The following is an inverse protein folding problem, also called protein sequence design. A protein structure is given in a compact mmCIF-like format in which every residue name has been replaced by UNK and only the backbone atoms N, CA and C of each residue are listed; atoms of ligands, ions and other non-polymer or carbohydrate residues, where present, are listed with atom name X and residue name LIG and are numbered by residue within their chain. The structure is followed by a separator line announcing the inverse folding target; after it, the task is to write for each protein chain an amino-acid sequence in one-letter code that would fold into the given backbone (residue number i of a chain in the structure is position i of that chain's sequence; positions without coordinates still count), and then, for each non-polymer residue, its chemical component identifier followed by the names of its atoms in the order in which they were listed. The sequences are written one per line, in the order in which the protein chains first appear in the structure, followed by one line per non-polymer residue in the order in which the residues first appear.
data_IF_045445453130
#
_entry.id   IF_045445453130
#
_cell.length_a   1.000
_cell.length_b   1.000
_cell.length_c   1.000
_cell.angle_alpha   90.00
_cell.angle_beta   90.00
_cell.angle_gamma   90.00
#
_symmetry.space_group_name_H-M   'P 1'
#
loop_
_entity.id
_entity.type
_entity.pdbx_description
1 polymer ?
#
# COMPACT_ATOMS: atom_id res chain seq x y z
N UNK A 1 72.56 -19.38 -60.09
CA UNK A 1 71.74 -20.80 -60.57
C UNK A 1 70.54 -20.07 -59.62
N UNK A 2 70.27 -19.24 -60.46
CA UNK A 2 68.79 -18.95 -61.10
C UNK A 2 67.44 -19.86 -61.01
N UNK A 3 66.49 -19.49 -61.51
CA UNK A 3 66.53 -18.19 -62.23
C UNK A 3 64.52 -17.76 -62.15
N UNK A 4 64.17 -16.85 -63.14
CA UNK A 4 62.95 -16.38 -63.50
C UNK A 4 61.07 -16.69 -62.60
N UNK A 5 60.83 -15.27 -62.35
CA UNK A 5 59.30 -14.96 -62.03
C UNK A 5 58.74 -14.77 -63.68
N UNK A 6 57.26 -14.87 -63.72
CA UNK A 6 56.43 -14.23 -63.17
C UNK A 6 54.42 -14.68 -63.22
N UNK A 7 53.89 -12.95 -63.11
CA UNK A 7 52.08 -13.54 -64.02
C UNK A 7 51.18 -13.85 -63.13
N UNK A 8 50.05 -12.95 -62.36
CA UNK A 8 49.66 -11.64 -62.57
C UNK A 8 47.55 -12.68 -62.85
N UNK A 9 46.82 -11.95 -62.22
CA UNK A 9 46.57 -10.23 -62.58
C UNK A 9 45.22 -9.78 -61.59
N UNK A 10 45.04 -8.59 -61.72
CA UNK A 10 43.76 -8.02 -61.28
C UNK A 10 42.27 -8.24 -61.63
N UNK A 11 41.44 -8.14 -60.66
CA UNK A 11 39.78 -8.43 -61.15
C UNK A 11 39.34 -9.19 -60.71
N UNK A 12 38.30 -8.74 -59.95
CA UNK A 12 36.97 -8.05 -60.12
C UNK A 12 35.65 -8.45 -59.34
N UNK A 13 35.18 -7.40 -58.73
CA UNK A 13 34.02 -7.63 -58.20
C UNK A 13 32.72 -8.34 -58.51
N UNK A 14 31.76 -8.57 -57.29
CA UNK A 14 30.55 -9.07 -57.94
C UNK A 14 30.48 -10.86 -58.45
N UNK A 15 29.52 -11.64 -57.90
CA UNK A 15 28.76 -12.10 -58.03
C UNK A 15 28.21 -13.23 -57.73
N UNK A 16 27.32 -14.25 -56.88
CA UNK A 16 26.53 -15.21 -57.01
C UNK A 16 26.47 -16.43 -56.72
N UNK A 17 25.25 -16.81 -55.90
CA UNK A 17 25.09 -18.18 -56.13
C UNK A 17 25.52 -18.78 -54.89
N UNK A 18 24.84 -19.49 -54.03
CA UNK A 18 24.34 -20.68 -53.33
C UNK A 18 25.14 -20.48 -52.01
N UNK A 19 24.40 -20.77 -50.87
CA UNK A 19 23.23 -20.54 -50.19
C UNK A 19 22.62 -21.71 -49.70
N UNK A 20 23.44 -21.70 -48.45
CA UNK A 20 22.79 -23.02 -47.48
C UNK A 20 23.72 -23.15 -46.19
N UNK A 21 24.07 -22.08 -45.23
CA UNK A 21 24.14 -21.97 -44.06
C UNK A 21 23.97 -20.45 -43.27
N UNK A 22 22.45 -20.44 -43.28
CA UNK A 22 21.44 -19.26 -42.98
C UNK A 22 21.81 -19.19 -41.53
N UNK A 23 22.57 -18.32 -41.17
CA UNK A 23 22.81 -17.16 -40.11
C UNK A 23 21.24 -16.50 -39.48
N UNK A 24 20.79 -16.89 -38.49
CA UNK A 24 19.67 -16.12 -37.70
C UNK A 24 19.79 -14.88 -37.53
N UNK A 25 19.51 -14.37 -38.89
CA UNK A 25 19.32 -12.18 -39.28
C UNK A 25 18.29 -12.62 -40.20
N UNK A 26 17.32 -12.91 -40.18
CA UNK A 26 16.43 -11.79 -41.23
C UNK A 26 15.10 -10.99 -40.61
N UNK A 27 14.77 -10.29 -41.14
CA UNK A 27 13.96 -8.75 -41.18
C UNK A 27 12.75 -9.35 -40.96
N UNK A 28 12.37 -10.16 -40.26
CA UNK A 28 10.91 -10.99 -40.13
C UNK A 28 9.57 -9.52 -40.04
N UNK A 29 9.25 -9.42 -40.96
CA UNK A 29 7.59 -8.89 -40.94
C UNK A 29 6.99 -7.90 -40.22
N UNK A 30 6.90 -6.86 -40.78
CA UNK A 30 6.22 -5.60 -40.52
C UNK A 30 4.73 -6.35 -40.19
N UNK A 31 4.46 -6.75 -39.21
CA UNK A 31 3.26 -7.22 -38.84
C UNK A 31 2.81 -5.82 -37.68
N UNK A 32 1.52 -5.32 -38.49
CA UNK A 32 0.71 -4.19 -37.40
C UNK A 32 -0.01 -5.77 -36.29
N UNK A 33 0.90 -5.20 -35.43
CA UNK A 33 0.82 -6.38 -33.84
C UNK A 33 0.07 -5.31 -33.36
N UNK A 34 -1.25 -4.99 -33.11
CA UNK A 34 -2.19 -4.32 -32.35
C UNK A 34 -1.41 -3.90 -31.25
N UNK A 35 -1.26 -2.82 -31.15
CA UNK A 35 -1.48 -1.89 -30.32
C UNK A 35 -2.57 -2.39 -29.08
N UNK A 36 -2.31 -3.17 -27.98
CA UNK A 36 -3.48 -3.46 -26.90
C UNK A 36 -2.67 -1.68 -26.21
N UNK A 37 -3.96 -1.06 -26.35
CA UNK A 37 -3.99 0.16 -25.62
C UNK A 37 -4.44 -0.29 -23.98
N UNK A 38 -2.77 -0.18 -23.24
CA UNK A 38 -2.75 -0.60 -21.58
C UNK A 38 -3.79 0.39 -21.85
N UNK A 39 -5.21 0.48 -21.63
CA UNK A 39 -6.51 0.74 -21.27
C UNK A 39 -6.10 0.68 -19.99
N UNK A 40 -5.51 2.15 -19.35
CA UNK A 40 -5.17 2.42 -17.87
C UNK A 40 -7.08 2.20 -17.69
N UNK A 41 -6.90 1.03 -17.15
CA UNK A 41 -8.23 0.59 -16.67
C UNK A 41 -8.42 1.51 -15.35
N UNK A 42 -9.49 2.23 -15.50
CA UNK A 42 -10.40 2.54 -14.58
C UNK A 42 -10.34 1.96 -13.37
N UNK A 43 -9.67 2.62 -12.43
CA UNK A 43 -9.95 1.66 -11.00
C UNK A 43 -11.18 1.53 -10.61
N UNK A 44 -11.57 0.24 -11.09
CA UNK A 44 -12.76 -0.40 -10.91
C UNK A 44 -12.72 -0.55 -9.49
N UNK A 45 -13.69 0.50 -8.88
CA UNK A 45 -13.58 0.71 -7.47
C UNK A 45 -14.18 -1.03 -6.56
N UNK A 46 -13.46 -1.74 -6.88
CA UNK A 46 -13.16 -2.88 -6.30
C UNK A 46 -14.25 -3.37 -4.99
N UNK A 47 -15.11 -3.85 -5.53
CA UNK A 47 -16.29 -4.98 -4.64
C UNK A 47 -15.21 -4.98 -3.56
N UNK A 48 -15.59 -4.89 -2.08
CA UNK A 48 -15.14 -5.78 -1.48
C UNK A 48 -15.55 -7.10 -1.20
N UNK A 49 -14.30 -8.11 -1.23
CA UNK A 49 -14.35 -9.38 -0.94
C UNK A 49 -14.25 -9.64 0.44
N UNK A 50 -15.16 -10.00 1.84
CA UNK A 50 -14.73 -9.88 2.57
C UNK A 50 -13.70 -11.87 2.84
N UNK A 51 -12.59 -11.84 3.37
CA UNK A 51 -12.00 -12.61 3.65
C UNK A 51 -11.99 -14.01 4.79
N UNK A 52 -12.70 -13.01 5.70
CA UNK A 52 -12.79 -13.18 6.64
C UNK A 52 -14.05 -13.82 7.38
N UNK A 53 -14.24 -14.45 8.07
CA UNK A 53 -15.68 -14.81 8.98
C UNK A 53 -16.49 -13.76 9.19
N UNK A 54 -15.89 -12.80 9.76
CA UNK A 54 -16.40 -11.17 10.34
C UNK A 54 -17.28 -10.38 9.05
N UNK A 55 -15.93 -9.97 8.31
CA UNK A 55 -16.36 -9.52 6.88
C UNK A 55 -17.30 -10.22 6.43
N UNK A 56 -17.31 -11.82 6.33
CA UNK A 56 -18.56 -12.53 5.38
C UNK A 56 -20.17 -12.09 5.78
N UNK A 57 -20.16 -11.99 7.55
CA UNK A 57 -21.24 -11.66 8.34
C UNK A 57 -21.55 -9.68 8.38
N UNK A 58 -20.29 -8.93 8.33
CA UNK A 58 -21.00 -7.58 8.05
C UNK A 58 -21.48 -7.64 6.58
N UNK A 59 -20.95 -7.92 5.71
CA UNK A 59 -21.07 -7.79 4.54
C UNK A 59 -22.74 -7.97 4.28
N UNK A 60 -22.84 -9.69 4.78
CA UNK A 60 -24.16 -10.49 4.79
C UNK A 60 -25.68 -9.23 5.53
N UNK A 61 -25.06 -8.35 6.17
CA UNK A 61 -25.88 -7.57 6.93
C UNK A 61 -26.21 -8.46 8.52
N UNK A 62 -25.30 -9.23 8.80
CA UNK A 62 -25.97 -9.74 10.34
C UNK A 62 -25.56 -8.99 11.07
N UNK A 63 -24.39 -8.33 11.41
CA UNK A 63 -23.97 -7.38 11.99
C UNK A 63 -24.17 -5.71 11.73
N UNK A 64 -24.97 -5.20 12.57
CA UNK A 64 -25.97 -4.02 11.86
C UNK A 64 -25.13 -2.49 13.14
N UNK A 65 -24.25 -3.32 13.39
CA UNK A 65 -23.48 -2.16 14.46
C UNK A 65 -21.98 -2.55 14.90
N UNK A 66 -21.01 -1.11 14.92
CA UNK A 66 -19.09 -1.42 15.24
C UNK A 66 -19.72 -1.98 16.95
N UNK A 67 -20.51 -1.41 17.73
CA UNK A 67 -20.79 -2.04 18.77
C UNK A 67 -21.07 -2.88 19.58
N UNK A 68 -21.68 -3.96 18.42
CA UNK A 68 -21.98 -5.66 18.20
C UNK A 68 -20.30 -6.15 18.28
N UNK A 69 -19.74 -5.71 17.61
CA UNK A 69 -18.12 -6.23 17.02
C UNK A 69 -17.26 -6.40 18.48
N UNK A 70 -17.42 -5.14 19.30
CA UNK A 70 -16.73 -4.55 20.46
C UNK A 70 -17.63 -5.76 21.74
N UNK A 71 -18.83 -6.03 21.64
CA UNK A 71 -19.47 -6.22 22.91
C UNK A 71 -18.60 -8.23 23.02
N UNK A 72 -18.49 -8.46 21.42
CA UNK A 72 -18.05 -9.89 21.30
C UNK A 72 -16.68 -9.95 21.28
N UNK A 73 -15.62 -9.11 21.54
CA UNK A 73 -14.49 -8.64 21.51
C UNK A 73 -13.74 -9.22 20.32
N UNK A 74 -14.54 -9.16 19.22
CA UNK A 74 -14.11 -10.00 18.02
C UNK A 74 -12.69 -8.96 17.33
N UNK A 75 -11.58 -9.67 16.79
CA UNK A 75 -10.45 -8.87 16.49
C UNK A 75 -11.43 -8.69 14.88
N UNK A 76 -11.02 -7.13 14.36
CA UNK A 76 -11.12 -6.93 13.25
C UNK A 76 -9.74 -6.72 12.37
N UNK A 77 -9.75 -7.64 11.26
CA UNK A 77 -8.68 -7.54 10.63
C UNK A 77 -8.36 -7.18 9.46
N UNK A 78 -9.94 -6.56 8.50
CA UNK A 78 -10.36 -6.12 7.56
C UNK A 78 -10.44 -4.12 8.00
N UNK A 79 -9.95 -3.25 6.84
CA UNK A 79 -9.87 -2.19 7.44
C UNK A 79 -11.42 -1.69 6.79
N UNK A 80 -11.83 -2.61 5.55
CA UNK A 80 -12.99 -2.19 4.88
C UNK A 80 -14.68 -2.63 5.77
N UNK A 81 -14.46 -3.21 7.14
CA UNK A 81 -14.96 -3.05 7.93
C UNK A 81 -15.69 -2.28 8.29
N UNK A 82 -14.51 -1.42 8.68
CA UNK A 82 -14.82 0.02 9.15
C UNK A 82 -15.56 1.24 8.19
N UNK A 83 -14.87 0.99 6.97
CA UNK A 83 -15.28 1.92 5.92
C UNK A 83 -16.94 1.55 5.63
N UNK A 84 -17.54 0.93 6.13
CA UNK A 84 -18.62 0.36 5.93
C UNK A 84 -19.63 0.45 6.70
N UNK A 85 -19.14 0.74 7.86
CA UNK A 85 -20.11 1.56 9.44
C UNK A 85 -19.71 2.85 9.27
N UNK A 86 -18.65 3.26 9.35
CA UNK A 86 -18.58 4.68 9.75
C UNK A 86 -18.45 5.90 7.96
N UNK A 87 -17.80 5.07 6.88
CA UNK A 87 -17.23 5.62 5.87
C UNK A 87 -17.19 7.27 5.49
N UNK A 88 -18.00 7.62 5.55
CA UNK A 88 -18.39 9.20 5.42
C UNK A 88 -17.79 10.03 6.39
N UNK A 89 -18.13 9.57 7.85
CA UNK A 89 -17.37 10.42 9.03
C UNK A 89 -15.91 10.23 9.38
N UNK A 90 -15.37 9.53 8.90
CA UNK A 90 -14.61 9.01 9.45
C UNK A 90 -13.20 10.43 9.03
N UNK A 91 -12.64 11.24 10.07
CA UNK A 91 -11.39 12.33 9.50
C UNK A 91 -10.29 11.05 9.82
N UNK A 92 -9.19 11.06 8.87
CA UNK A 92 -7.90 10.85 8.83
C UNK A 92 -6.49 12.33 9.25
N UNK A 93 -5.88 12.39 10.14
CA UNK A 93 -5.22 13.29 10.58
C UNK A 93 -3.61 13.24 10.54
N UNK A 94 -2.42 13.26 9.54
CA UNK A 94 -1.61 12.90 9.94
C UNK A 94 -0.92 14.16 10.80
N UNK A 95 -0.51 13.95 12.08
CA UNK A 95 0.45 14.06 12.81
C UNK A 95 1.82 14.68 13.21
N UNK A 96 2.63 13.77 12.91
CA UNK A 96 4.16 13.72 12.48
C UNK A 96 4.66 12.61 11.52
N UNK A 97 5.31 13.37 10.52
CA UNK A 97 6.21 12.66 10.13
C UNK A 97 7.68 12.55 10.44
N UNK A 98 8.47 11.41 11.03
CA UNK A 98 9.96 11.53 11.76
C UNK A 98 10.70 10.88 10.45
N UNK A 99 11.98 11.18 10.00
CA UNK A 99 12.58 10.06 9.30
C UNK A 99 13.47 9.21 10.82
N UNK A 100 13.89 8.23 10.04
CA UNK A 100 14.47 7.18 11.07
C UNK A 100 15.33 6.51 10.56
N UNK A 101 16.96 6.66 11.09
CA UNK A 101 18.14 6.22 10.36
C UNK A 101 18.27 5.19 10.97
N UNK A 102 18.75 3.85 9.93
CA UNK A 102 19.45 2.45 10.30
C UNK A 102 20.82 2.32 9.94
N UNK A 103 21.73 2.58 10.79
CA UNK A 103 23.20 2.55 10.12
C UNK A 103 23.14 1.00 9.61
N UNK A 104 24.37 0.64 8.91
CA UNK A 104 24.20 -0.36 7.90
C UNK A 104 25.75 -0.29 7.37
N UNK A 105 26.46 -1.51 7.29
CA UNK A 105 28.02 -1.11 6.79
C UNK A 105 27.94 -1.22 5.04
N UNK A 106 26.45 -1.18 4.77
CA UNK A 106 26.63 -0.04 3.51
C UNK A 106 26.44 0.94 3.55
N UNK A 107 26.30 2.00 4.52
CA UNK A 107 25.92 3.22 4.37
C UNK A 107 24.54 3.24 5.33
N UNK A 108 23.94 4.50 5.59
CA UNK A 108 22.76 4.87 6.14
C UNK A 108 21.10 4.58 5.31
N UNK A 109 20.83 3.65 5.96
CA UNK A 109 19.42 3.39 5.61
C UNK A 109 18.39 3.85 6.14
N UNK A 110 17.41 5.20 5.63
CA UNK A 110 16.70 6.14 5.95
C UNK A 110 15.32 5.31 5.48
N UNK A 111 14.37 5.39 6.88
CA UNK A 111 12.70 5.02 6.53
C UNK A 111 12.19 6.49 6.99
N UNK A 112 10.65 6.48 6.73
CA UNK A 112 9.99 7.43 7.84
C UNK A 112 9.04 6.70 8.56
N UNK A 113 8.88 7.43 9.70
CA UNK A 113 7.50 6.49 10.38
C UNK A 113 6.84 7.59 10.52
N UNK A 114 5.45 7.18 10.35
CA UNK A 114 4.12 8.32 10.19
C UNK A 114 3.45 7.39 11.04
N UNK A 115 3.13 8.97 12.00
CA UNK A 115 2.01 8.62 12.88
C UNK A 115 0.41 9.45 12.14
N UNK A 116 -0.44 8.52 12.40
CA UNK A 116 -1.80 9.42 11.69
C UNK A 116 -2.96 8.73 13.10
N UNK A 117 -3.69 9.98 13.14
CA UNK A 117 -4.56 9.45 14.11
C UNK A 117 -5.94 9.43 12.95
N UNK A 118 -7.01 8.66 13.27
CA UNK A 118 -8.01 8.46 12.44
C UNK A 118 -9.43 8.35 13.60
N UNK A 119 -10.47 9.19 13.30
CA UNK A 119 -11.73 9.44 14.51
C UNK A 119 -12.80 10.05 13.79
N UNK A 120 -13.82 9.49 14.15
CA UNK A 120 -15.45 10.03 14.64
C UNK A 120 -15.20 10.96 15.61
N UNK A 121 -15.79 12.44 15.46
CA UNK A 121 -15.73 13.31 16.72
C UNK A 121 -16.47 12.57 17.68
N UNK A 122 -17.44 11.47 17.53
CA UNK A 122 -18.50 11.13 18.53
C UNK A 122 -17.97 9.74 19.06
N UNK A 123 -16.60 9.19 18.89
CA UNK A 123 -16.41 8.66 19.96
C UNK A 123 -15.40 7.72 19.61
N UNK A 124 -15.28 7.33 18.27
CA UNK A 124 -14.20 6.35 17.52
C UNK A 124 -13.14 6.88 17.63
N UNK A 125 -11.79 6.45 17.96
CA UNK A 125 -10.25 7.03 17.99
C UNK A 125 -9.90 5.58 17.34
N UNK A 126 -8.90 6.04 16.69
CA UNK A 126 -7.61 5.37 16.44
C UNK A 126 -6.33 5.83 15.45
N UNK A 127 -5.46 4.58 16.33
CA UNK A 127 -4.39 5.42 15.88
C UNK A 127 -3.19 4.54 15.21
N UNK A 128 -2.65 4.57 14.23
CA UNK A 128 -1.72 4.15 13.32
C UNK A 128 -0.25 4.33 13.47
N UNK A 129 0.39 3.31 13.34
CA UNK A 129 1.91 4.05 13.57
C UNK A 129 3.08 2.78 12.10
N UNK A 130 2.86 3.83 10.64
CA UNK A 130 4.04 2.94 10.26
C UNK A 130 4.77 3.18 9.47
N UNK A 131 6.16 2.20 9.35
CA UNK A 131 7.55 2.61 8.82
C UNK A 131 7.87 2.36 7.61
N UNK A 132 7.88 3.12 6.54
CA UNK A 132 7.86 2.76 4.81
C UNK A 132 9.02 3.23 4.56
N UNK A 133 10.02 3.06 3.61
CA UNK A 133 10.91 3.79 2.33
C UNK A 133 10.75 4.88 1.67
N UNK A 134 9.27 5.26 1.29
CA UNK A 134 8.38 6.08 0.37
C UNK A 134 7.65 6.79 1.99
N UNK A 135 7.07 8.15 2.10
CA UNK A 135 6.55 8.82 2.73
C UNK A 135 4.74 8.42 2.59
N UNK A 136 4.35 8.65 1.09
CA UNK A 136 3.32 8.49 0.79
C UNK A 136 2.98 7.04 1.17
N UNK A 137 3.80 5.68 1.22
CA UNK A 137 2.89 4.68 1.55
C UNK A 137 3.33 4.40 2.97
N UNK A 138 3.94 5.17 3.23
CA UNK A 138 3.83 5.35 5.31
C UNK A 138 2.78 5.53 5.48
N UNK A 139 2.14 6.42 4.99
CA UNK A 139 0.68 7.34 5.44
C UNK A 139 -0.49 6.74 5.20
N UNK A 140 -0.24 6.21 3.87
CA UNK A 140 -1.72 5.29 3.01
C UNK A 140 -1.45 3.86 4.35
N UNK A 141 -0.09 2.79 5.08
CA UNK A 141 -0.72 2.33 5.59
C UNK A 141 -0.67 2.76 6.74
N UNK A 142 -0.38 3.32 7.76
CA UNK A 142 -0.56 3.77 8.79
C UNK A 142 -2.09 4.31 9.21
N UNK A 143 -2.95 4.92 7.87
CA UNK A 143 -3.94 4.94 7.54
C UNK A 143 -4.76 3.61 7.51
N UNK A 144 -4.63 2.48 7.55
CA UNK A 144 -4.77 1.15 7.52
C UNK A 144 -4.72 0.61 8.42
N UNK A 145 -3.74 0.81 9.36
CA UNK A 145 -3.37 0.29 10.67
C UNK A 145 -4.35 1.22 11.85
N UNK A 146 -4.60 2.22 11.35
CA UNK A 146 -5.21 2.61 12.54
C UNK A 146 -6.86 2.97 12.18
N UNK A 147 -7.27 2.50 11.07
CA UNK A 147 -8.59 1.63 11.06
C UNK A 147 -8.31 0.29 11.40
N UNK A 148 -8.11 -0.33 11.66
CA UNK A 148 -7.97 -2.04 12.05
C UNK A 148 -7.76 -1.72 13.61
N UNK A 149 -7.41 -1.17 14.28
CA UNK A 149 -7.21 0.09 15.70
C UNK A 149 -8.06 0.78 16.08
N UNK A 150 -9.34 1.20 15.62
CA UNK A 150 -10.41 1.69 16.33
C UNK A 150 -10.77 1.28 17.41
N UNK A 151 -10.89 1.98 18.64
CA UNK A 151 -11.30 1.57 20.01
C UNK A 151 -12.79 2.78 20.64
N UNK A 152 -13.77 2.25 21.24
CA UNK A 152 -14.44 2.85 21.51
C UNK A 152 -14.19 4.16 22.96
N UNK A 153 -14.32 5.42 22.79
CA UNK A 153 -13.64 5.98 23.64
C UNK A 153 -15.48 6.69 24.82
N UNK A 154 -15.45 6.02 26.03
CA UNK A 154 -16.46 6.59 26.67
C UNK A 154 -16.15 7.73 27.31
N UNK A 155 -17.73 8.65 27.07
CA UNK A 155 -17.74 10.09 27.40
C UNK A 155 -18.50 10.31 28.63
N UNK A 156 -18.72 11.47 29.20
CA UNK A 156 -19.35 11.16 30.66
C UNK A 156 -19.21 12.82 30.88
N UNK A 157 -19.35 13.26 31.87
CA UNK A 157 -19.98 14.19 32.51
C UNK A 157 -19.24 14.53 33.57
N UNK A 158 -18.90 15.58 33.90
CA UNK A 158 -17.51 16.32 35.45
C UNK A 158 -18.37 16.34 36.45
N UNK A 159 -19.76 17.01 36.42
CA UNK A 159 -21.10 16.71 37.11
C UNK A 159 -22.18 16.86 37.18
N UNK A 160 -22.97 17.83 36.64
CA UNK A 160 -24.46 17.40 36.49
C UNK A 160 -24.33 17.02 34.76
N UNK A 161 -25.58 15.96 34.85
CA UNK A 161 -25.27 15.37 33.60
C UNK A 161 -26.61 15.95 32.81
N UNK A 162 -26.51 17.14 32.21
CA UNK A 162 -27.14 18.03 30.97
C UNK A 162 -26.74 17.44 29.90
N UNK A 163 -27.60 17.73 29.06
CA UNK A 163 -27.07 17.49 27.66
C UNK A 163 -26.43 16.02 27.28
N UNK A 164 -26.02 16.65 26.19
CA UNK A 164 -25.02 15.48 25.36
C UNK A 164 -23.25 15.27 26.05
N UNK A 165 -22.83 14.11 26.35
CA UNK A 165 -21.85 13.96 27.39
C UNK A 165 -20.11 14.68 26.46
N UNK A 166 -19.83 15.78 27.49
CA UNK A 166 -18.44 16.38 27.07
C UNK A 166 -17.26 15.98 27.21
N UNK A 167 -17.20 15.24 28.68
CA UNK A 167 -15.53 15.19 29.34
C UNK A 167 -15.34 13.89 29.53
N UNK A 168 -14.37 13.75 30.08
CA UNK A 168 -13.94 12.09 30.48
C UNK A 168 -14.88 11.84 31.70
N UNK A 169 -15.18 10.95 31.78
CA UNK A 169 -16.11 10.72 33.27
C UNK A 169 -14.86 10.34 34.42
N UNK A 170 -13.87 10.07 34.16
CA UNK A 170 -12.72 10.12 35.09
C UNK A 170 -11.46 10.08 34.74
N UNK A 171 -10.83 10.81 35.75
CA UNK A 171 -8.71 10.93 35.27
C UNK A 171 -8.74 9.56 35.34
N UNK A 172 -8.20 9.46 34.02
CA UNK A 172 -7.68 8.29 33.19
C UNK A 172 -6.09 8.60 32.92
N UNK A 173 -5.48 7.66 33.36
CA UNK A 173 -3.67 7.86 33.20
C UNK A 173 -3.46 6.65 32.30
N UNK A 174 -2.73 6.87 31.12
CA UNK A 174 -2.43 5.61 30.03
C UNK A 174 -0.96 6.12 30.16
N UNK A 175 -0.29 5.04 30.61
CA UNK A 175 1.07 4.31 30.58
C UNK A 175 1.15 3.72 29.53
N UNK A 176 1.87 4.89 27.83
CA UNK A 176 2.34 4.71 27.21
C UNK A 176 3.70 3.67 27.02
N UNK A 177 3.90 2.37 27.05
CA UNK A 177 5.78 2.32 27.05
C UNK A 177 6.30 2.59 26.12
N UNK A 178 6.97 3.63 26.33
CA UNK A 178 7.39 4.30 24.32
C UNK A 178 8.84 2.44 24.18
N UNK A 179 8.22 1.61 23.73
CA UNK A 179 9.23 0.89 22.71
C UNK A 179 9.47 1.37 21.70
N UNK A 180 10.97 1.60 22.01
CA UNK A 180 11.81 2.14 20.85
C UNK A 180 12.41 1.22 20.20
N UNK A 181 12.05 0.29 19.95
CA UNK A 181 12.47 -0.53 19.09
C UNK A 181 13.47 0.05 17.62
N UNK A 182 14.31 0.76 18.41
CA UNK A 182 15.45 0.78 16.98
C UNK A 182 16.16 -0.20 16.45
#
# INVERSE_FOLDING_TARGET
MADAAPAGGRGGFRGGFGGSRGGRGGPRGRGRGRGRGRGRGKEDQKEWMPVTKLGRLVRDGKIRSLEEIYLFSLPIKEYEIIDFFIGPDLKDEVLKIMPVQKQTRAGQRTRFKAFVAIGDSKGHIGLGVKCSKEVATAIRGAIILAKLSVVPVRRGYWGNKIGKPHTVPCKVIIHHFCFTNC
#
